data_IF_988932287425
#
_entry.id   IF_988932287425
#
_cell.length_a   1.000
_cell.length_b   1.000
_cell.length_c   1.000
_cell.angle_alpha   90.00
_cell.angle_beta   90.00
_cell.angle_gamma   90.00
#
_symmetry.space_group_name_H-M   'P 1'
#
loop_
_entity.id
_entity.type
_entity.pdbx_description
1 polymer ?
#
# COMPACT_ATOMS: atom_id res chain seq x y z
N UNK A 1 -3.11 23.47 -11.67
CA UNK A 1 -2.04 22.71 -10.32
C UNK A 1 -2.17 21.99 -9.05
N UNK A 2 -3.78 21.77 -8.83
CA UNK A 2 -4.22 21.45 -7.67
C UNK A 2 -4.29 19.50 -8.15
N UNK A 3 -4.44 19.23 -9.46
CA UNK A 3 -4.52 17.36 -9.47
C UNK A 3 -2.83 17.11 -9.85
N UNK A 4 -1.79 18.07 -10.29
CA UNK A 4 -0.59 17.40 -10.12
C UNK A 4 -0.16 17.62 -8.48
N UNK A 5 -0.03 18.11 -7.63
CA UNK A 5 0.24 18.31 -6.48
C UNK A 5 -0.78 16.83 -5.80
N UNK A 6 -2.43 16.64 -5.58
CA UNK A 6 -3.03 15.56 -5.37
C UNK A 6 -2.26 14.26 -5.75
N UNK A 7 -1.80 14.27 -7.60
CA UNK A 7 -0.86 13.50 -7.58
C UNK A 7 0.29 12.67 -7.00
N UNK A 8 0.82 13.53 -6.69
CA UNK A 8 2.04 13.85 -6.32
C UNK A 8 1.91 13.39 -5.05
N UNK A 9 1.18 14.08 -4.30
CA UNK A 9 0.61 13.21 -2.70
C UNK A 9 0.20 11.87 -2.49
N UNK A 10 -0.08 11.36 -3.39
CA UNK A 10 -0.69 10.11 -3.52
C UNK A 10 0.59 8.89 -4.01
N UNK A 11 1.20 9.32 -4.73
CA UNK A 11 2.70 8.84 -5.09
C UNK A 11 3.49 8.75 -3.64
N UNK A 12 3.64 9.76 -3.64
CA UNK A 12 4.54 9.92 -2.12
C UNK A 12 3.78 8.63 -0.70
N UNK A 13 2.07 8.82 -0.58
CA UNK A 13 1.84 8.03 0.09
C UNK A 13 2.37 6.23 -0.20
N UNK A 14 1.67 6.30 -1.48
CA UNK A 14 1.76 5.06 -2.14
C UNK A 14 3.67 4.32 -1.51
N UNK A 15 4.55 4.93 -1.75
CA UNK A 15 5.51 4.67 -1.28
C UNK A 15 5.94 4.48 0.31
N UNK A 16 5.49 5.71 1.02
CA UNK A 16 5.13 5.25 2.68
C UNK A 16 4.46 4.01 3.06
N UNK A 17 3.38 3.80 2.61
CA UNK A 17 3.06 2.66 3.08
C UNK A 17 3.67 1.30 2.51
N UNK A 18 4.29 1.30 1.37
CA UNK A 18 5.31 0.19 1.15
C UNK A 18 6.80 0.61 1.95
N UNK A 19 7.30 1.55 2.31
CA UNK A 19 7.89 1.68 3.68
C UNK A 19 7.77 1.41 4.78
N UNK A 20 6.38 1.52 5.36
CA UNK A 20 5.99 0.87 6.69
C UNK A 20 5.91 -0.33 6.74
N UNK A 21 5.38 -0.56 5.56
CA UNK A 21 5.07 -2.34 5.48
C UNK A 21 5.64 -3.46 5.34
N UNK A 22 5.84 -2.70 4.10
CA UNK A 22 7.16 -3.93 3.50
C UNK A 22 7.98 -4.46 4.45
N UNK A 23 8.83 -3.94 5.30
CA UNK A 23 9.80 -4.39 6.63
C UNK A 23 8.89 -5.24 7.36
N UNK A 24 8.15 -4.78 7.84
CA UNK A 24 7.37 -5.66 8.77
C UNK A 24 6.41 -6.73 7.74
N UNK A 25 6.06 -7.16 7.06
CA UNK A 25 5.93 -7.74 6.36
C UNK A 25 6.93 -9.19 5.98
N UNK A 26 8.19 -8.44 5.42
CA UNK A 26 9.47 -9.10 5.34
C UNK A 26 10.03 -9.71 6.91
N UNK A 27 9.86 -9.42 7.59
CA UNK A 27 10.02 -9.90 9.26
C UNK A 27 9.48 -10.69 9.55
N UNK A 28 8.06 -10.68 9.48
CA UNK A 28 6.98 -11.86 9.42
C UNK A 28 7.20 -13.01 8.71
N UNK A 29 7.73 -12.76 7.03
CA UNK A 29 8.04 -13.64 6.22
C UNK A 29 9.38 -14.43 6.78
N UNK A 30 10.47 -13.89 7.38
CA UNK A 30 11.24 -14.37 7.88
C UNK A 30 11.30 -14.89 9.29
N UNK A 31 10.48 -14.41 10.26
CA UNK A 31 10.26 -15.15 11.39
C UNK A 31 9.53 -16.81 11.14
N UNK A 32 8.81 -17.02 10.17
CA UNK A 32 8.03 -18.25 10.27
C UNK A 32 8.97 -19.16 9.18
N UNK A 33 10.05 -18.58 8.42
CA UNK A 33 11.03 -19.13 7.59
C UNK A 33 11.68 -19.86 8.40
N UNK A 34 12.71 -18.78 9.38
CA UNK A 34 13.68 -19.44 11.00
C UNK A 34 12.80 -20.25 11.41
N UNK A 35 11.51 -20.77 12.06
CA UNK A 35 11.05 -21.59 12.90
C UNK A 35 10.65 -21.19 13.99
N UNK A 36 10.95 -19.61 14.12
CA UNK A 36 10.31 -18.40 15.73
C UNK A 36 8.66 -18.68 15.88
N UNK A 37 8.39 -18.47 14.97
CA UNK A 37 6.75 -18.68 14.21
C UNK A 37 5.97 -19.40 13.65
N UNK A 38 4.83 -20.24 13.74
CA UNK A 38 3.77 -21.14 13.29
C UNK A 38 4.11 -20.78 11.81
N UNK A 39 4.01 -22.05 11.26
CA UNK A 39 3.29 -22.41 9.50
C UNK A 39 2.47 -21.59 9.32
N UNK A 40 1.09 -22.02 10.01
CA UNK A 40 -0.07 -20.94 9.75
C UNK A 40 -0.05 -19.57 9.85
N UNK A 41 0.63 -18.65 9.93
CA UNK A 41 0.86 -17.74 9.79
C UNK A 41 1.02 -17.12 8.28
N UNK A 42 1.36 -18.01 7.68
CA UNK A 42 1.73 -17.65 5.70
C UNK A 42 0.36 -17.05 5.51
N UNK A 43 -0.98 -17.72 5.89
CA UNK A 43 -1.67 -17.32 5.44
C UNK A 43 -2.03 -15.63 5.77
N UNK A 44 -2.38 -15.34 7.16
CA UNK A 44 -2.45 -13.81 7.03
C UNK A 44 -1.19 -13.07 6.77
N UNK A 45 0.00 -13.40 6.44
CA UNK A 45 1.04 -12.31 5.85
C UNK A 45 0.68 -12.35 4.77
N UNK A 46 0.45 -13.46 3.60
CA UNK A 46 -0.28 -13.36 2.25
C UNK A 46 -1.19 -12.45 1.96
N UNK A 47 -2.33 -12.27 2.91
CA UNK A 47 -4.24 -11.75 2.76
C UNK A 47 -2.77 -10.10 2.64
N UNK A 48 -2.26 -9.70 3.98
CA UNK A 48 -1.61 -8.35 4.20
C UNK A 48 -0.40 -8.20 2.96
N UNK A 49 -0.07 -8.81 2.63
CA UNK A 49 0.73 -8.48 0.56
C UNK A 49 -0.04 -8.54 0.06
N UNK A 50 -0.93 -9.04 -0.29
CA UNK A 50 -1.88 -8.55 -1.30
C UNK A 50 -2.46 -7.37 -0.86
N UNK A 51 -2.96 -7.42 0.47
CA UNK A 51 -4.02 -5.88 0.86
C UNK A 51 -2.87 -5.00 0.28
N UNK A 52 -1.40 -4.51 0.74
CA UNK A 52 -0.49 -3.48 0.43
C UNK A 52 -0.49 -3.73 -0.92
N UNK A 53 -0.67 -4.66 -2.31
CA UNK A 53 -0.78 -4.22 -3.33
C UNK A 53 -1.27 -3.89 -3.87
N UNK A 54 -2.22 -4.25 -3.10
CA UNK A 54 -3.82 -3.58 -4.15
C UNK A 54 -3.85 -1.66 -3.36
N UNK A 55 -3.57 -1.94 -2.18
CA UNK A 55 -3.24 -0.23 -1.84
C UNK A 55 -2.44 0.17 -2.28
N UNK A 56 -1.08 0.12 -2.83
CA UNK A 56 -0.39 0.85 -3.65
C UNK A 56 -0.04 1.12 -4.93
N UNK A 57 -1.15 0.00 -5.24
CA UNK A 57 -1.64 -0.18 -6.88
C UNK A 57 -2.73 0.99 -6.81
N UNK A 58 -3.69 0.90 -6.18
CA UNK A 58 -5.55 2.31 -6.00
C UNK A 58 -4.25 3.77 -5.49
N UNK A 59 -3.12 3.83 -5.16
CA UNK A 59 -2.72 5.01 -4.73
C UNK A 59 -1.44 5.14 -5.86
N UNK A 60 -1.08 4.52 -6.47
CA UNK A 60 -0.31 4.66 -7.54
C UNK A 60 -1.47 5.09 -8.85
N UNK A 61 -2.26 4.59 -9.39
CA UNK A 61 -3.39 4.84 -10.30
C UNK A 61 -4.19 6.61 -9.64
N UNK A 62 -4.36 6.08 -8.93
CA UNK A 62 -4.84 7.74 -8.47
C UNK A 62 -3.73 8.69 -8.64
N UNK A 63 -2.33 8.72 -8.60
CA UNK A 63 -0.96 9.07 -8.73
C UNK A 63 -0.86 9.54 -10.44
N UNK A 64 -1.26 8.41 -11.44
CA UNK A 64 -1.34 8.17 -12.43
C UNK A 64 -3.08 9.16 -13.26
N UNK A 65 -3.83 9.36 -12.64
CA UNK A 65 -4.91 9.88 -13.08
C UNK A 65 -5.03 10.65 -12.86
N UNK A 66 -4.88 11.71 -11.62
CA UNK A 66 -4.58 12.93 -11.19
C UNK A 66 -6.01 12.81 -10.49
N UNK A 67 -7.44 11.94 -10.30
CA UNK A 67 -8.57 12.24 -9.72
C UNK A 67 -8.65 12.33 -7.99
N UNK A 68 -8.84 13.49 -7.80
CA UNK A 68 -8.93 13.96 -6.62
C UNK A 68 -10.56 13.11 -6.40
N UNK A 69 -11.22 12.79 -5.13
CA UNK A 69 -12.15 12.25 -5.08
C UNK A 69 -13.54 13.69 -4.61
N UNK A 70 -12.61 15.05 -4.16
CA UNK A 70 -13.29 15.87 -4.10
C UNK A 70 -12.90 16.40 -5.55
N UNK A 71 -13.54 15.65 -6.67
CA UNK A 71 -14.33 16.76 -7.77
C UNK A 71 -15.48 17.28 -7.18
N UNK A 72 -15.63 18.55 -6.64
CA UNK A 72 -16.75 19.28 -5.98
C UNK A 72 -17.85 19.05 -7.14
N UNK A 73 -18.75 18.34 -6.23
CA UNK A 73 -20.28 17.64 -7.57
C UNK A 73 -20.52 19.40 -7.57
N UNK A 74 -20.59 20.63 -7.81
CA UNK A 74 -21.07 21.35 -8.45
C UNK A 74 -22.50 20.68 -8.50
N UNK A 75 -23.15 20.02 -7.64
CA UNK A 75 -24.44 20.84 -7.36
C UNK A 75 -25.02 21.97 -7.77
#
# INVERSE_FOLDING_TARGET
>A
MRRIWDGLLSFISALIAVALLGPVLWFAFQSVRAGDAPNWLYAPIIVLALMLILLFGALLQKALKGISPVQERRR
#
